data_IF_914487053993
#
_entry.id   IF_914487053993
#
_cell.length_a   1.000
_cell.length_b   1.000
_cell.length_c   1.000
_cell.angle_alpha   90.00
_cell.angle_beta   90.00
_cell.angle_gamma   90.00
#
_symmetry.space_group_name_H-M   'P 1'
#
loop_
_entity.id
_entity.type
_entity.pdbx_description
1 polymer ?
#
# COMPACT_ATOMS: atom_id res chain seq x y z
N UNK A 1 -2.33 -7.36 25.60
CA UNK A 1 -1.33 -6.59 24.89
C UNK A 1 -0.15 -7.42 24.54
N UNK A 2 -0.16 -7.61 23.51
CA UNK A 2 0.63 -8.50 23.08
C UNK A 2 1.38 -7.87 21.87
N UNK A 3 2.98 -7.67 22.33
CA UNK A 3 3.49 -6.91 21.28
C UNK A 3 3.24 -7.49 20.14
N UNK A 4 3.25 -6.59 19.25
CA UNK A 4 3.17 -6.87 17.61
C UNK A 4 5.00 -7.19 17.52
N UNK A 5 5.54 -9.08 17.87
CA UNK A 5 6.67 -9.24 17.28
C UNK A 5 7.15 -8.67 16.36
N UNK A 6 8.21 -7.85 15.92
CA UNK A 6 8.92 -7.44 15.23
C UNK A 6 9.30 -7.73 14.17
N UNK A 7 8.36 -8.21 13.36
CA UNK A 7 9.05 -9.22 12.13
C UNK A 7 9.43 -8.99 11.43
N UNK A 8 11.17 -9.48 10.93
CA UNK A 8 12.10 -8.62 9.96
C UNK A 8 11.86 -10.22 8.85
N UNK A 9 10.91 -9.65 7.72
CA UNK A 9 11.04 -10.53 6.60
C UNK A 9 12.54 -10.61 6.21
N UNK A 10 13.55 -9.80 6.32
CA UNK A 10 15.01 -9.96 6.15
C UNK A 10 15.71 -11.27 7.01
N UNK A 11 15.09 -11.37 8.64
CA UNK A 11 15.42 -12.43 8.98
C UNK A 11 15.06 -13.70 8.83
N UNK A 12 13.81 -13.98 8.32
CA UNK A 12 13.80 -15.19 7.87
C UNK A 12 14.14 -16.36 6.78
N UNK A 13 14.43 -17.37 7.06
CA UNK A 13 15.05 -18.59 6.14
C UNK A 13 14.59 -18.34 4.70
N UNK A 14 15.32 -18.13 3.43
CA UNK A 14 14.24 -18.05 2.40
C UNK A 14 13.11 -19.11 2.16
N UNK A 15 13.35 -20.32 2.47
CA UNK A 15 12.28 -21.19 2.54
C UNK A 15 10.89 -20.79 3.49
N UNK A 16 10.98 -20.42 4.86
CA UNK A 16 10.14 -19.72 5.53
C UNK A 16 9.69 -18.61 5.12
N UNK A 17 10.22 -17.62 4.64
CA UNK A 17 9.87 -16.59 3.72
C UNK A 17 8.40 -16.67 2.94
N UNK A 18 9.23 -17.57 1.65
CA UNK A 18 8.35 -18.12 0.67
C UNK A 18 6.92 -18.93 1.20
N UNK A 19 7.25 -19.86 2.26
CA UNK A 19 6.09 -20.34 2.92
C UNK A 19 5.67 -19.69 3.66
N UNK A 20 5.43 -18.24 4.05
CA UNK A 20 4.43 -17.46 4.29
C UNK A 20 3.94 -16.70 3.35
N UNK A 21 4.67 -15.80 2.87
CA UNK A 21 4.83 -14.93 1.80
C UNK A 21 3.52 -15.61 0.79
N UNK A 22 4.01 -16.76 0.29
CA UNK A 22 3.57 -17.59 -1.07
C UNK A 22 2.45 -18.00 -1.09
N UNK A 23 1.97 -18.17 0.82
CA UNK A 23 1.46 -19.32 0.62
C UNK A 23 -0.67 -18.78 0.81
N UNK A 24 -1.35 -19.10 -0.32
CA UNK A 24 -2.63 -19.24 -0.32
C UNK A 24 -3.27 -19.52 1.63
N UNK A 25 -2.69 -20.62 2.39
CA UNK A 25 -3.22 -21.06 3.56
C UNK A 25 -3.03 -20.46 4.29
N UNK A 26 -1.62 -19.64 4.40
CA UNK A 26 -1.17 -18.68 5.57
C UNK A 26 -1.70 -17.70 5.35
N UNK A 27 -1.57 -16.87 4.04
CA UNK A 27 -2.62 -16.12 4.04
C UNK A 27 -4.07 -16.47 4.53
N UNK A 28 -4.84 -16.50 4.08
CA UNK A 28 -6.34 -17.50 4.48
C UNK A 28 -6.32 -17.33 6.43
N UNK A 29 -5.59 -18.11 6.69
CA UNK A 29 -5.36 -18.46 8.49
C UNK A 29 -4.77 -17.40 8.99
N UNK A 30 -3.94 -16.21 8.75
CA UNK A 30 -3.99 -14.82 8.87
C UNK A 30 -4.88 -13.82 8.70
N UNK A 31 -5.83 -13.69 7.57
CA UNK A 31 -6.62 -12.78 7.47
C UNK A 31 -8.13 -13.06 8.44
N UNK A 32 -8.24 -14.36 8.06
CA UNK A 32 -9.67 -14.93 8.98
C UNK A 32 -8.77 -14.22 10.37
N UNK A 33 -7.52 -14.55 11.45
CA UNK A 33 -7.17 -14.62 12.41
C UNK A 33 -7.31 -12.67 12.64
N UNK A 34 -6.75 -11.74 12.39
CA UNK A 34 -7.25 -10.45 12.79
C UNK A 34 -8.22 -9.80 12.32
N UNK A 35 -8.77 -10.05 11.27
CA UNK A 35 -10.70 -9.57 10.46
C UNK A 35 -11.96 -10.03 11.15
N UNK A 36 -11.56 -11.74 11.34
CA UNK A 36 -13.27 -11.83 11.68
C UNK A 36 -14.03 -11.63 12.99
N UNK A 37 -13.21 -10.04 13.70
CA UNK A 37 -14.22 -9.61 14.84
C UNK A 37 -14.19 -8.09 14.32
N UNK A 38 -13.77 -7.56 13.17
CA UNK A 38 -13.41 -6.32 12.84
C UNK A 38 -14.39 -6.13 11.08
N UNK A 39 -15.94 -6.38 11.69
CA UNK A 39 -16.34 -5.82 10.41
C UNK A 39 -16.19 -4.68 9.54
N UNK A 40 -16.04 -4.66 7.77
CA UNK A 40 -15.67 -3.14 7.86
C UNK A 40 -14.57 -2.52 8.66
N UNK A 41 -13.04 -3.26 8.99
CA UNK A 41 -12.27 -3.03 9.24
C UNK A 41 -11.62 -2.55 10.83
N UNK A 42 -12.76 -2.46 11.36
CA UNK A 42 -13.30 -2.07 13.12
C UNK A 42 -13.55 -3.00 13.86
N UNK A 43 -13.42 -2.58 15.23
CA UNK A 43 -14.39 -3.41 16.20
C UNK A 43 -15.95 -2.77 16.29
N UNK A 44 -17.15 -3.58 16.66
CA UNK A 44 -17.86 -3.32 16.60
C UNK A 44 -18.21 -1.56 17.89
N UNK A 45 -16.90 -2.53 19.10
CA UNK A 45 -17.03 -2.16 20.24
C UNK A 45 -15.87 -0.42 20.19
N UNK A 46 -15.54 0.10 18.81
CA UNK A 46 -14.74 1.23 18.90
C UNK A 46 -15.68 2.24 18.71
N UNK A 47 -15.44 3.23 19.36
CA UNK A 47 -16.57 4.61 19.27
C UNK A 47 -16.25 5.43 18.50
N UNK A 48 -16.99 6.24 18.13
CA UNK A 48 -16.25 7.49 17.21
C UNK A 48 -16.29 8.68 18.18
N UNK A 49 -15.03 8.89 17.79
CA UNK A 49 -14.29 10.78 18.63
C UNK A 49 -15.41 11.92 17.98
N UNK A 50 -15.11 12.42 18.62
CA UNK A 50 -15.72 13.80 18.30
C UNK A 50 -14.91 14.65 17.18
N UNK A 51 -15.16 15.16 16.54
CA UNK A 51 -14.07 15.86 15.69
C UNK A 51 -14.44 17.04 14.63
N UNK A 52 -13.93 18.38 14.69
CA UNK A 52 -14.57 19.40 14.01
C UNK A 52 -14.23 19.33 12.52
N UNK A 53 -15.19 20.12 12.15
CA UNK A 53 -15.61 20.06 10.75
C UNK A 53 -14.19 20.22 9.52
N UNK A 54 -13.48 20.80 10.27
CA UNK A 54 -11.72 20.85 9.41
C UNK A 54 -10.92 19.57 9.21
N UNK A 55 -10.95 19.27 10.72
CA UNK A 55 -10.09 17.93 10.94
C UNK A 55 -10.68 16.61 10.08
N UNK A 56 -12.37 17.02 9.68
CA UNK A 56 -13.31 15.86 8.88
C UNK A 56 -13.24 15.77 7.46
N UNK A 57 -12.65 17.29 7.33
CA UNK A 57 -12.99 17.63 5.94
C UNK A 57 -11.32 16.94 5.44
N UNK A 58 -10.38 17.14 6.08
CA UNK A 58 -8.64 17.15 6.05
C UNK A 58 -8.75 15.28 5.83
N UNK A 59 -9.74 14.33 6.57
CA UNK A 59 -9.72 13.29 6.77
C UNK A 59 -10.48 12.56 5.49
N UNK A 60 -11.62 13.38 4.74
CA UNK A 60 -12.46 13.04 4.01
C UNK A 60 -11.15 13.11 2.85
N UNK A 61 -10.60 14.22 2.35
CA UNK A 61 -9.66 14.25 1.36
C UNK A 61 -8.69 13.20 1.57
N UNK A 62 -7.60 13.08 2.46
CA UNK A 62 -7.39 11.89 2.76
C UNK A 62 -7.87 10.70 2.34
N UNK A 63 -8.42 10.11 2.73
CA UNK A 63 -9.27 8.76 2.13
C UNK A 63 -9.56 8.75 0.76
N UNK A 64 -10.29 9.85 0.48
CA UNK A 64 -10.44 9.80 -1.05
C UNK A 64 -9.02 9.72 -2.01
N UNK A 65 -7.94 10.31 -1.64
CA UNK A 65 -6.79 10.01 -2.40
C UNK A 65 -5.94 8.29 -1.84
N UNK A 66 -6.18 7.61 -0.31
CA UNK A 66 -5.54 6.80 -0.30
C UNK A 66 -6.99 5.42 -1.18
N UNK A 67 -8.23 5.71 -1.50
CA UNK A 67 -9.07 5.29 -2.69
C UNK A 67 -8.36 5.39 -3.81
N UNK A 68 -8.08 6.13 -4.08
CA UNK A 68 -7.10 6.58 -5.54
C UNK A 68 -5.97 5.39 -5.47
N UNK A 69 -5.46 5.88 -4.75
CA UNK A 69 -4.45 4.15 -4.26
C UNK A 69 -4.60 3.34 -4.20
N UNK A 70 -5.10 2.47 -3.71
CA UNK A 70 -5.67 1.25 -3.66
C UNK A 70 -6.30 0.99 -4.50
N UNK A 71 -6.91 1.76 -5.23
CA UNK A 71 -7.79 1.39 -6.92
C UNK A 71 -6.41 1.36 -7.60
N UNK A 72 -5.17 1.86 -7.87
CA UNK A 72 -3.87 1.57 -8.69
C UNK A 72 -4.01 -0.07 -8.25
N UNK A 73 -3.78 0.13 -6.92
CA UNK A 73 -2.59 -1.42 -6.18
C UNK A 73 -3.90 -2.30 -6.30
N UNK A 74 -5.19 -2.51 -6.60
CA UNK A 74 -6.33 -3.41 -7.11
C UNK A 74 -6.06 -3.64 -8.64
N UNK A 75 -6.51 -2.46 -9.27
CA UNK A 75 -5.79 -2.85 -10.89
C UNK A 75 -4.72 -3.64 -11.10
N UNK A 76 -3.82 -2.81 -10.66
CA UNK A 76 -2.44 -3.58 -11.04
C UNK A 76 -1.70 -4.51 -10.39
N UNK A 77 -1.96 -5.05 -9.23
CA UNK A 77 -2.27 -6.62 -9.00
C UNK A 77 -3.23 -7.38 -9.78
N UNK A 78 -4.23 -6.99 -10.26
CA UNK A 78 -5.10 -7.99 -10.45
C UNK A 78 -4.43 -7.74 -12.41
N UNK A 79 -3.69 -7.12 -13.01
CA UNK A 79 -3.19 -7.10 -13.91
C UNK A 79 -2.05 -8.28 -13.78
N UNK A 80 -1.28 -8.01 -12.75
CA UNK A 80 0.68 -8.94 -12.49
C UNK A 80 -0.28 -10.29 -12.13
N UNK A 81 -1.34 -10.49 -11.63
CA UNK A 81 -1.70 -11.60 -11.65
C UNK A 81 -1.85 -12.88 -13.05
N UNK A 82 -1.87 -12.15 -14.02
CA UNK A 82 -1.91 -12.50 -15.71
C UNK A 82 -0.17 -12.35 -16.09
N UNK A 83 0.57 -11.56 -15.20
CA UNK A 83 2.09 -11.53 -15.92
C UNK A 83 2.70 -12.33 -14.98
N UNK A 84 3.07 -12.89 -13.35
CA UNK A 84 3.34 -13.85 -13.07
C UNK A 84 4.10 -14.74 -13.33
N UNK A 85 5.59 -14.11 -13.56
CA UNK A 85 6.59 -15.65 -14.13
C UNK A 85 6.63 -16.73 -13.76
N UNK A 86 5.92 -16.92 -12.24
CA UNK A 86 5.72 -19.03 -11.70
C UNK A 86 4.60 -18.57 -11.20
N UNK A 87 4.01 -19.74 -10.92
CA UNK A 87 2.63 -19.37 -9.69
C UNK A 87 3.20 -19.74 -8.48
N UNK A 88 3.72 -19.16 -8.08
CA UNK A 88 3.99 -18.68 -6.14
C UNK A 88 3.89 -17.26 -6.60
N UNK A 89 4.55 -16.36 -7.61
CA UNK A 89 3.89 -14.88 -7.39
C UNK A 89 3.00 -14.85 -8.16
N UNK A 90 2.30 -15.42 -9.18
CA UNK A 90 0.87 -15.49 -9.11
C UNK A 90 -0.33 -15.93 -7.80
N UNK A 91 0.02 -16.51 -7.15
CA UNK A 91 -1.08 -17.19 -5.99
C UNK A 91 -0.66 -15.61 -4.98
N UNK A 92 0.36 -15.43 -4.77
CA UNK A 92 0.54 -14.17 -3.95
C UNK A 92 -0.38 -12.84 -4.32
N UNK A 93 -0.10 -12.57 -6.31
CA UNK A 93 -0.86 -11.76 -6.69
C UNK A 93 -2.43 -11.65 -6.49
N UNK A 94 -2.41 -13.06 -6.65
CA UNK A 94 -3.96 -13.16 -6.34
C UNK A 94 -4.55 -12.88 -4.62
N UNK A 95 -3.85 -13.38 -3.98
CA UNK A 95 -4.26 -12.63 -2.65
C UNK A 95 -4.20 -10.80 -2.29
N UNK A 96 -3.20 -10.45 -2.82
CA UNK A 96 -2.76 -8.96 -3.14
C UNK A 96 -4.04 -8.11 -3.50
N UNK A 97 -5.01 -8.83 -4.87
CA UNK A 97 -6.35 -8.52 -5.36
C UNK A 97 -6.79 -8.51 -3.84
N UNK A 98 -7.05 -9.25 -3.16
CA UNK A 98 -8.05 -10.00 -2.26
C UNK A 98 -8.13 -8.65 -0.87
N UNK A 99 -6.79 -8.65 -1.18
CA UNK A 99 -6.56 -7.18 0.12
C UNK A 99 -6.79 -5.81 -0.40
N UNK A 100 -6.07 -6.06 -1.53
CA UNK A 100 -6.70 -4.36 -1.92
C UNK A 100 -8.04 -4.07 -2.16
N UNK A 101 -8.47 -5.02 -2.82
CA UNK A 101 -10.14 -5.02 -2.65
C UNK A 101 -11.37 -4.82 -1.70
N UNK A 102 -10.69 -5.18 -0.31
CA UNK A 102 -10.51 -4.77 0.66
C UNK A 102 -10.09 -3.39 1.84
N UNK A 103 -9.15 -3.15 1.06
CA UNK A 103 -9.27 -2.12 1.62
C UNK A 103 -9.71 -0.42 1.22
N UNK A 104 -10.08 -0.84 -0.31
CA UNK A 104 -10.93 -0.22 -1.11
C UNK A 104 -12.69 -0.29 -0.36
N UNK A 105 -12.94 -1.04 0.14
CA UNK A 105 -14.39 -1.33 0.54
C UNK A 105 -14.20 -0.40 1.72
N UNK A 106 -13.32 -0.92 2.61
CA UNK A 106 -13.02 -0.37 4.15
C UNK A 106 -13.18 1.25 4.05
N UNK A 107 -12.33 1.48 3.52
CA UNK A 107 -12.18 3.22 3.20
C UNK A 107 -13.19 3.89 2.40
N UNK A 108 -13.97 3.23 1.75
CA UNK A 108 -15.30 3.54 1.04
C UNK A 108 -16.60 3.68 2.07
N UNK A 109 -16.30 2.16 3.27
CA UNK A 109 -17.51 2.44 4.35
C UNK A 109 -16.46 3.56 5.49
N UNK A 110 -15.95 4.06 5.71
CA UNK A 110 -15.60 5.29 6.60
C UNK A 110 -15.92 6.52 5.82
N UNK A 111 -16.10 6.39 4.18
CA UNK A 111 -15.81 7.94 3.68
C UNK A 111 -17.62 8.02 4.10
N UNK A 112 -18.57 7.01 3.88
CA UNK A 112 -19.85 7.08 4.39
C UNK A 112 -20.11 7.43 5.73
N UNK A 113 -19.35 6.74 6.69
CA UNK A 113 -19.64 6.92 8.17
C UNK A 113 -19.18 8.52 8.40
N UNK A 114 -18.53 8.90 7.71
CA UNK A 114 -17.85 10.69 7.88
C UNK A 114 -19.03 11.28 7.18
N UNK A 115 -20.28 10.75 6.47
CA UNK A 115 -21.22 11.63 6.09
C UNK A 115 -21.38 11.82 4.82
N UNK A 116 -19.90 11.27 3.56
CA UNK A 116 -20.07 11.04 1.69
C UNK A 116 -21.54 10.50 1.52
N UNK A 117 -22.06 11.21 1.23
CA UNK A 117 -23.32 10.34 0.44
C UNK A 117 -22.99 9.70 -0.88
N UNK A 118 -22.44 10.15 -1.64
CA UNK A 118 -21.49 9.47 -2.92
C UNK A 118 -19.61 9.55 -2.73
N UNK A 119 -19.68 8.05 -2.86
CA UNK A 119 -17.53 8.54 -2.24
C UNK A 119 -16.85 8.68 -3.94
N UNK A 120 -17.94 7.77 -4.54
CA UNK A 120 -17.19 7.54 -5.87
C UNK A 120 -17.34 9.53 -6.71
N UNK A 121 -17.93 10.25 -6.34
CA UNK A 121 -17.78 11.21 -6.74
C UNK A 121 -16.65 12.67 -6.09
N UNK A 122 -17.12 11.92 -5.05
CA UNK A 122 -16.24 13.02 -3.98
C UNK A 122 -14.63 12.85 -3.97
N UNK A 123 -14.08 11.07 -4.22
CA UNK A 123 -13.24 10.61 -4.70
C UNK A 123 -12.83 11.21 -5.73
N UNK A 124 -13.41 11.39 -7.01
CA UNK A 124 -13.02 11.88 -8.71
C UNK A 124 -12.66 13.66 -8.43
N UNK A 125 -13.71 14.24 -7.00
CA UNK A 125 -13.64 15.51 -7.28
C UNK A 125 -12.14 16.24 -6.19
N UNK A 126 -11.72 15.09 -5.32
CA UNK A 126 -10.70 15.28 -4.72
C UNK A 126 -9.56 14.40 -4.78
N UNK A 127 -9.45 14.06 -5.48
CA UNK A 127 -8.40 13.05 -6.30
C UNK A 127 -7.07 13.96 -6.71
N UNK A 128 -5.88 13.28 -6.23
CA UNK A 128 -4.82 14.51 -6.69
C UNK A 128 -4.40 14.17 -8.19
N UNK A 129 -4.56 15.08 -8.95
CA UNK A 129 -3.61 14.81 -10.19
C UNK A 129 -2.37 13.69 -10.62
N UNK A 130 -1.73 14.36 -10.02
CA UNK A 130 -0.36 13.46 -10.35
C UNK A 130 -0.24 11.80 -9.56
N UNK A 131 -1.69 11.82 -8.68
CA UNK A 131 -1.95 10.09 -8.30
C UNK A 131 -2.32 9.36 -9.11
N UNK A 132 -3.49 10.08 -9.86
CA UNK A 132 -4.26 9.60 -10.75
C UNK A 132 -3.15 9.16 -12.32
N UNK A 133 -2.32 10.19 -12.24
CA UNK A 133 -1.00 9.80 -13.77
C UNK A 133 -0.14 9.00 -13.25
N UNK A 134 0.06 8.73 -12.38
CA UNK A 134 0.97 7.88 -11.87
C UNK A 134 -0.16 6.52 -11.91
N UNK A 135 -1.07 5.90 -11.25
CA UNK A 135 -2.04 4.93 -11.93
C UNK A 135 -1.77 4.71 -13.47
N UNK A 136 -2.31 5.75 -13.90
CA UNK A 136 -2.30 5.46 -15.36
C UNK A 136 -1.26 5.03 -16.02
N UNK A 137 0.26 5.14 -15.55
CA UNK A 137 1.34 4.75 -15.94
C UNK A 137 2.04 3.79 -15.19
N UNK A 138 1.21 3.27 -14.01
CA UNK A 138 1.82 2.04 -13.42
C UNK A 138 0.58 0.94 -14.66
N UNK A 139 -0.05 0.92 -15.05
CA UNK A 139 -1.24 0.23 -15.43
C UNK A 139 -0.61 0.38 -16.95
N UNK A 140 -0.36 1.19 -17.49
CA UNK A 140 0.61 1.35 -18.51
C UNK A 140 1.96 -0.19 -18.79
N UNK A 141 2.79 0.32 -17.68
CA UNK A 141 3.80 -0.76 -17.60
C UNK A 141 3.21 -2.05 -17.51
N UNK A 142 2.21 -2.14 -16.68
CA UNK A 142 1.31 -3.70 -16.33
C UNK A 142 0.92 -4.42 -18.34
N UNK A 143 0.49 -3.24 -18.65
CA UNK A 143 -0.54 -3.18 -19.83
C UNK A 143 0.57 -3.94 -21.14
N UNK A 144 2.05 -3.26 -21.18
CA UNK A 144 3.16 -3.63 -21.90
C UNK A 144 3.70 -4.86 -21.69
N UNK A 145 3.19 -5.32 -20.77
CA UNK A 145 3.73 -6.88 -20.15
C UNK A 145 5.17 -7.40 -19.53
N UNK A 146 5.53 -5.72 -18.75
CA UNK A 146 6.83 -5.81 -18.35
C UNK A 146 6.38 -5.87 -16.43
N UNK A 147 6.57 -7.23 -15.71
CA UNK A 147 6.54 -7.72 -15.04
C UNK A 147 7.33 -7.25 -13.74
N UNK A 148 8.90 -6.66 -14.29
CA UNK A 148 9.90 -5.86 -13.30
C UNK A 148 9.05 -4.74 -13.17
N UNK A 149 8.75 -3.99 -14.14
CA UNK A 149 8.69 -2.47 -14.01
C UNK A 149 6.84 -2.45 -13.28
N UNK A 150 6.69 -3.63 -13.29
CA UNK A 150 4.99 -3.38 -12.72
C UNK A 150 5.15 -3.45 -10.72
N UNK A 151 5.90 -4.62 -11.01
CA UNK A 151 6.31 -4.57 -9.68
C UNK A 151 6.53 -3.67 -8.82
N UNK A 152 7.99 -2.87 -9.70
CA UNK A 152 8.57 -2.30 -9.16
C UNK A 152 7.53 -0.96 -9.01
N UNK A 153 6.65 -0.29 -9.96
CA UNK A 153 6.13 0.69 -9.48
C UNK A 153 4.62 0.21 -8.64
N UNK A 154 4.58 -0.93 -8.68
CA UNK A 154 3.16 -1.13 -7.53
C UNK A 154 4.06 -1.39 -6.14
N UNK A 155 4.59 -2.85 -5.90
CA UNK A 155 5.51 -3.35 -4.94
C UNK A 155 6.12 -2.40 -4.24
N UNK A 156 7.43 -1.68 -5.19
CA UNK A 156 8.39 -0.93 -4.41
C UNK A 156 8.29 0.67 -4.31
N UNK A 157 7.42 0.87 -5.26
CA UNK A 157 7.04 2.46 -5.10
C UNK A 157 6.09 2.83 -4.31
N UNK A 158 4.84 2.27 -4.85
CA UNK A 158 3.79 2.08 -4.50
C UNK A 158 3.18 2.17 -2.94
N UNK A 159 3.63 0.70 -2.76
CA UNK A 159 3.20 -0.11 -1.30
C UNK A 159 3.75 0.54 -0.16
N UNK A 160 5.20 0.35 -0.68
CA UNK A 160 6.65 1.07 0.28
C UNK A 160 6.08 2.71 0.93
N UNK A 161 5.46 3.18 0.06
CA UNK A 161 5.07 4.66 0.45
C UNK A 161 3.72 4.65 1.16
N UNK A 162 2.65 3.84 0.82
CA UNK A 162 1.35 3.95 1.50
C UNK A 162 1.54 3.17 2.86
N UNK A 163 2.26 1.87 3.04
CA UNK A 163 2.44 1.56 4.65
C UNK A 163 2.88 2.63 5.31
N UNK A 164 4.20 3.26 4.86
CA UNK A 164 4.71 4.12 5.34
C UNK A 164 3.85 4.94 5.71
N UNK A 165 2.85 5.94 5.38
CA UNK A 165 1.78 6.67 5.12
C UNK A 165 0.92 5.99 6.05
N UNK A 166 0.70 5.08 5.74
CA UNK A 166 -0.80 5.03 6.55
C UNK A 166 -0.46 4.31 8.03
N UNK A 167 0.82 3.94 8.64
CA UNK A 167 1.79 3.29 9.80
C UNK A 167 1.57 5.05 10.75
N UNK A 168 2.16 6.26 9.45
CA UNK A 168 1.91 7.29 10.46
C UNK A 168 0.95 8.47 10.57
N UNK A 169 -0.48 8.15 9.45
CA UNK A 169 -1.47 8.61 9.97
C UNK A 169 -1.93 7.66 11.25
N UNK A 170 -2.19 6.33 11.40
CA UNK A 170 -2.72 5.91 12.72
C UNK A 170 -2.31 5.76 13.78
N UNK A 171 -0.86 6.76 13.78
CA UNK A 171 -0.14 6.89 14.94
C UNK A 171 -1.05 8.06 15.74
N UNK A 172 -1.95 9.01 14.60
CA UNK A 172 -2.72 10.33 15.09
C UNK A 172 -3.90 10.36 14.77
N UNK A 173 -4.09 9.25 14.39
CA UNK A 173 -5.98 8.84 13.59
C UNK A 173 -6.94 9.16 14.94
N UNK A 174 -7.96 8.86 14.42
CA UNK A 174 -9.06 8.80 15.27
C UNK A 174 -9.22 7.40 15.26
N UNK A 175 -10.12 7.11 16.88
CA UNK A 175 -9.97 5.61 17.04
C UNK A 175 -10.91 4.46 15.61
N UNK A 176 -11.51 4.70 15.16
CA UNK A 176 -11.74 4.16 13.88
C UNK A 176 -10.95 4.09 12.70
N UNK A 177 -10.60 5.26 12.39
CA UNK A 177 -9.61 5.47 11.20
C UNK A 177 -8.29 4.01 11.56
N UNK A 178 -7.79 4.39 12.95
CA UNK A 178 -6.80 4.12 13.37
C UNK A 178 -6.89 2.39 13.41
N UNK A 179 -8.17 1.74 14.01
CA UNK A 179 -8.76 0.76 13.57
C UNK A 179 -8.64 -0.22 12.27
N UNK A 180 -9.28 0.83 11.21
CA UNK A 180 -9.24 0.44 9.90
C UNK A 180 -8.01 0.37 9.53
N UNK A 181 -7.05 1.50 9.33
CA UNK A 181 -5.83 1.23 9.16
C UNK A 181 -4.82 0.46 10.08
N UNK A 182 -5.15 -0.06 11.00
CA UNK A 182 -4.55 -1.12 11.32
C UNK A 182 -4.67 -2.57 10.49
N UNK A 183 -5.29 -2.69 10.38
CA UNK A 183 -5.69 -3.59 9.05
C UNK A 183 -5.17 -4.09 7.83
N UNK A 184 -5.05 -2.76 7.41
CA UNK A 184 -4.56 -1.89 6.09
C UNK A 184 -3.21 -2.14 6.30
N UNK A 185 -2.16 -1.99 7.20
CA UNK A 185 -0.99 -2.20 7.24
C UNK A 185 -0.40 -3.08 7.41
N UNK A 186 -1.09 -4.12 8.27
CA UNK A 186 -0.83 -5.74 8.52
C UNK A 186 -0.52 -6.51 7.16
N UNK A 187 -1.26 -6.00 5.89
CA UNK A 187 -1.42 -6.71 4.44
C UNK A 187 -0.07 -5.90 3.86
N UNK A 188 -0.24 -4.69 4.00
CA UNK A 188 0.97 -3.47 3.42
C UNK A 188 2.12 -4.13 3.39
N UNK A 189 2.61 -4.46 4.62
CA UNK A 189 4.10 -5.32 4.53
C UNK A 189 4.28 -6.51 3.98
N UNK A 190 3.39 -7.58 3.70
CA UNK A 190 3.57 -8.42 2.74
C UNK A 190 3.94 -8.04 1.14
N UNK A 191 2.66 -6.83 1.06
CA UNK A 191 2.86 -6.17 -0.63
C UNK A 191 4.45 -5.79 -0.91
N UNK A 192 4.84 -5.19 -0.10
CA UNK A 192 6.08 -4.45 0.03
C UNK A 192 7.49 -5.51 -0.07
N UNK A 193 7.41 -6.14 0.86
CA UNK A 193 7.98 -7.23 1.37
C UNK A 193 8.40 -8.23 0.19
N UNK A 194 7.55 -8.76 -0.50
CA UNK A 194 7.26 -9.86 -1.78
C UNK A 194 7.86 -8.67 -2.88
N UNK A 195 7.77 -7.70 -2.90
CA UNK A 195 8.17 -6.30 -4.16
C UNK A 195 9.87 -6.36 -3.90
N UNK A 196 9.75 -6.13 -2.96
CA UNK A 196 11.86 -6.42 -2.45
C UNK A 196 12.37 -7.31 -2.72
N UNK A 197 12.00 -8.47 -2.41
CA UNK A 197 12.58 -10.03 -2.08
C UNK A 197 12.38 -10.02 -3.99
N UNK A 198 11.26 -10.47 -4.60
CA UNK A 198 10.97 -10.86 -5.97
C UNK A 198 12.03 -9.84 -6.97
N UNK A 199 12.28 -8.60 -7.04
CA UNK A 199 12.47 -7.62 -7.62
C UNK A 199 14.40 -7.97 -7.28
N UNK A 200 14.86 -7.99 -6.01
CA UNK A 200 16.01 -8.24 -5.24
C UNK A 200 16.66 -9.29 -6.20
N UNK A 201 15.98 -10.46 -5.79
CA UNK A 201 16.26 -11.79 -6.47
C UNK A 201 16.52 -11.61 -8.13
N UNK A 202 15.82 -10.98 -8.78
CA UNK A 202 15.61 -10.74 -10.26
C UNK A 202 17.01 -9.78 -10.60
N UNK A 203 17.05 -9.26 -9.77
CA UNK A 203 18.37 -7.80 -10.18
C UNK A 203 19.76 -8.93 -9.71
N UNK A 204 19.28 -9.86 -8.74
CA UNK A 204 21.01 -10.59 -8.37
C UNK A 204 20.96 -11.30 -9.55
N UNK A 205 20.28 -12.29 -9.99
CA UNK A 205 20.34 -12.97 -11.45
C UNK A 205 20.56 -12.14 -12.80
N UNK A 206 19.97 -10.95 -13.26
CA UNK A 206 19.87 -10.05 -13.95
C UNK A 206 20.31 -8.62 -13.74
N UNK A 207 21.44 -8.23 -13.35
CA UNK A 207 22.02 -6.84 -13.28
C UNK A 207 21.67 -6.07 -14.22
N UNK A 208 21.48 -6.08 -15.50
CA UNK A 208 21.17 -5.54 -16.57
C UNK A 208 19.72 -4.69 -16.83
N UNK A 209 19.04 -5.05 -15.63
CA UNK A 209 17.42 -4.47 -15.44
C UNK A 209 17.87 -3.09 -14.52
N UNK A 210 18.88 -3.09 -14.01
CA UNK A 210 18.83 -1.95 -13.05
C UNK A 210 18.78 -0.62 -13.68
N UNK A 211 19.49 -0.44 -14.96
CA UNK A 211 19.62 1.08 -15.57
C UNK A 211 18.10 1.00 -16.14
N UNK A 212 17.19 0.46 -16.87
CA UNK A 212 15.90 0.15 -17.28
C UNK A 212 14.63 1.06 -15.76
N UNK A 213 15.19 0.31 -14.94
CA UNK A 213 14.75 0.90 -13.19
C UNK A 213 14.70 2.25 -12.72
N UNK A 214 16.20 2.20 -13.03
CA UNK A 214 16.56 3.88 -12.87
C UNK A 214 15.12 4.66 -13.60
N UNK A 215 15.45 4.47 -15.06
CA UNK A 215 14.31 5.36 -15.74
C UNK A 215 13.38 5.55 -15.58
N UNK A 216 12.62 4.39 -15.18
CA UNK A 216 11.07 3.94 -14.65
C UNK A 216 11.04 4.67 -13.38
N UNK A 217 11.70 5.24 -12.39
CA UNK A 217 11.98 5.61 -11.19
C UNK A 217 12.11 7.28 -11.46
N UNK A 218 12.33 7.77 -12.11
CA UNK A 218 12.99 8.76 -12.65
C UNK A 218 11.32 9.64 -12.85
N UNK A 219 10.59 9.06 -13.95
CA UNK A 219 9.55 9.44 -14.49
C UNK A 219 8.80 9.19 -13.01
N UNK A 220 8.59 8.50 -12.22
CA UNK A 220 7.34 7.80 -11.80
C UNK A 220 7.90 8.58 -10.26
N UNK A 221 8.80 8.80 -9.60
CA UNK A 221 9.15 9.50 -8.27
C UNK A 221 8.16 10.66 -7.65
N UNK A 222 8.33 11.48 -8.46
CA UNK A 222 7.66 13.08 -9.01
C UNK A 222 6.39 13.09 -8.71
N UNK A 223 5.38 11.97 -9.56
CA UNK A 223 4.14 11.76 -9.30
C UNK A 223 3.39 11.49 -8.08
N UNK A 224 4.45 10.76 -7.10
CA UNK A 224 3.79 10.16 -5.99
C UNK A 224 4.38 10.63 -4.42
N UNK A 225 5.69 11.30 -4.78
CA UNK A 225 6.68 11.81 -3.69
C UNK A 225 5.49 12.87 -2.86
N UNK A 226 5.34 14.18 -3.54
CA UNK A 226 4.57 15.19 -3.24
C UNK A 226 3.11 15.09 -2.70
N UNK A 227 2.33 13.51 -3.13
CA UNK A 227 1.23 13.48 -3.06
C UNK A 227 1.28 12.60 -1.43
N UNK A 228 2.41 12.12 -1.80
CA UNK A 228 2.11 11.40 0.20
C UNK A 228 2.53 12.29 1.01
N UNK A 229 3.57 13.11 1.04
CA UNK A 229 4.18 14.42 1.40
C UNK A 229 2.56 15.60 2.19
N UNK A 230 1.71 15.69 0.85
CA UNK A 230 0.31 16.22 1.50
C UNK A 230 -0.39 15.28 2.32
N UNK A 231 -0.49 14.14 1.74
CA UNK A 231 -1.24 12.81 2.60
C UNK A 231 -1.11 13.40 4.24
N UNK A 232 0.83 12.95 4.65
CA UNK A 232 0.90 13.68 5.96
C UNK A 232 0.97 14.71 6.24
N UNK A 233 0.62 15.72 5.64
CA UNK A 233 0.38 17.21 6.55
C UNK A 233 -1.31 17.24 6.62
N UNK A 234 -1.93 16.70 5.65
CA UNK A 234 -3.80 16.52 5.66
C UNK A 234 -3.65 15.96 7.34
N UNK A 235 -3.34 14.69 7.87
CA UNK A 235 -3.21 13.93 8.52
C UNK A 235 -2.71 14.37 10.04
N UNK A 236 -1.96 15.54 9.52
CA UNK A 236 -1.08 16.05 10.91
C UNK A 236 0.13 15.32 11.37
N UNK A 237 1.11 14.54 10.44
CA UNK A 237 2.43 13.88 10.81
C UNK A 237 3.32 14.95 10.95
N UNK A 238 4.11 14.59 12.31
CA UNK A 238 5.32 15.46 12.35
C UNK A 238 5.91 15.62 11.67
N UNK A 239 7.01 17.12 11.27
CA UNK A 239 8.14 16.79 10.28
C UNK A 239 8.90 15.58 10.09
N UNK A 240 8.91 14.91 11.20
CA UNK A 240 10.07 13.57 11.29
C UNK A 240 9.20 12.93 10.26
N UNK A 241 8.09 12.54 10.08
CA UNK A 241 7.36 11.85 9.31
C UNK A 241 7.52 11.79 7.80
N UNK A 242 7.65 13.12 7.26
CA UNK A 242 8.11 13.33 5.96
C UNK A 242 9.59 13.00 5.65
N UNK A 243 10.23 13.36 6.75
CA UNK A 243 11.53 12.88 6.76
C UNK A 243 12.00 11.61 6.73
N UNK A 244 10.88 10.54 7.37
CA UNK A 244 10.96 9.15 7.78
C UNK A 244 10.29 8.44 6.65
N UNK A 245 9.09 9.29 5.47
CA UNK A 245 8.34 8.56 4.24
C UNK A 245 9.63 8.45 3.00
N UNK A 246 10.81 9.70 3.17
CA UNK A 246 11.67 9.80 1.61
C UNK A 246 12.91 9.06 2.20
N UNK A 247 13.21 8.43 4.03
CA UNK A 247 14.33 7.44 4.15
C UNK A 247 13.73 6.51 3.34
N UNK A 248 12.80 5.91 4.44
CA UNK A 248 12.50 4.22 4.11
C UNK A 248 12.09 4.18 2.37
N UNK A 249 11.58 5.10 1.66
CA UNK A 249 11.60 4.32 0.13
C UNK A 249 13.31 4.46 -0.43
N UNK A 250 13.74 5.68 0.00
CA UNK A 250 15.14 5.45 -0.42
C UNK A 250 16.04 4.77 -0.27
N UNK A 251 16.44 4.14 0.85
CA UNK A 251 16.67 3.09 1.50
C UNK A 251 16.45 1.63 0.63
N UNK A 252 14.67 1.59 0.03
CA UNK A 252 14.62 0.30 -0.19
C UNK A 252 14.81 0.22 -1.13
N UNK A 253 15.01 1.50 -2.26
CA UNK A 253 15.55 2.29 -4.04
C UNK A 253 17.40 1.41 -3.65
N UNK A 254 17.80 1.90 -2.56
CA UNK A 254 19.10 1.54 -2.30
C UNK A 254 19.61 -0.11 -2.19
N UNK A 255 18.46 -0.77 -1.52
CA UNK A 255 18.72 -2.04 -1.58
C UNK A 255 18.94 -2.66 -2.87
N UNK A 256 17.80 -2.37 -3.61
CA UNK A 256 17.85 -2.60 -4.91
C UNK A 256 18.80 -2.70 -5.78
N UNK A 257 19.84 -1.44 -5.33
CA UNK A 257 20.87 -1.07 -6.35
C UNK A 257 20.15 0.19 -7.66
N UNK A 258 19.11 0.86 -7.38
CA UNK A 258 18.14 1.73 -7.81
C UNK A 258 18.27 3.38 -7.88
N UNK A 259 19.42 3.60 -6.75
CA UNK A 259 19.82 5.01 -6.70
C UNK A 259 20.58 5.28 -7.83
#
# INVERSE_FOLDING_TARGET
MMVVDEFDPHALAEQDFLDEVHSFQFWFDSVEGYLSDRPYGRLETTLDEEMDDNRRERLITTLCNYSVGETAALEGAAGLVQLAPDRNSKIFMATQVADEARHLEVFLHRLRELGVVDPEAEIARRAQPALVEFKGALLQLIAQGDWQAGVFAQNVILETMEYTVFRLHAANADAVTKDVLSGVISDERRHAGFGENDLGRSLALDPSGRGRLREIRADLDPMVLGVFEAALTDVGAPAEGHAQLAGEYLDTVERLGLT
#
